data_IF_147182699892
#
_entry.id   IF_147182699892
#
_cell.length_a   1.000
_cell.length_b   1.000
_cell.length_c   1.000
_cell.angle_alpha   90.00
_cell.angle_beta   90.00
_cell.angle_gamma   90.00
#
_symmetry.space_group_name_H-M   'P 1'
#
loop_
_entity.id
_entity.type
_entity.pdbx_description
1 polymer ?
#
# COMPACT_ATOMS: atom_id res chain seq x y z
N UNK A 1 12.60 39.43 68.31
CA UNK A 1 12.10 40.90 68.30
C UNK A 1 11.29 40.61 66.83
N UNK A 2 9.91 41.27 67.74
CA UNK A 2 8.82 41.22 66.69
C UNK A 2 8.77 41.32 65.04
N UNK A 3 8.46 40.40 63.92
CA UNK A 3 7.59 41.47 62.81
C UNK A 3 6.60 40.79 62.70
N UNK A 4 5.13 41.24 62.34
CA UNK A 4 3.95 40.45 62.22
C UNK A 4 3.34 40.05 60.74
N UNK A 5 2.29 39.28 60.92
CA UNK A 5 1.30 38.93 60.34
C UNK A 5 1.34 39.03 58.82
N UNK A 6 1.15 37.63 58.11
CA UNK A 6 0.21 38.07 56.50
C UNK A 6 -0.12 36.92 56.35
N UNK A 7 -1.27 36.55 56.64
CA UNK A 7 -2.47 35.84 56.22
C UNK A 7 -2.10 35.24 54.91
N UNK A 8 -1.93 34.12 54.62
CA UNK A 8 -2.36 33.08 53.18
C UNK A 8 -1.75 31.75 53.81
N UNK A 9 -3.17 30.98 54.11
CA UNK A 9 -2.89 29.40 54.35
C UNK A 9 -3.67 28.68 53.22
N UNK A 10 -3.06 28.26 51.82
CA UNK A 10 -3.64 27.66 51.29
C UNK A 10 -3.14 25.63 51.09
N UNK A 11 -3.89 25.40 52.00
CA UNK A 11 -4.36 23.91 51.14
C UNK A 11 -4.26 23.06 52.01
N UNK A 12 -5.41 21.96 52.22
CA UNK A 12 -6.00 20.84 52.66
C UNK A 12 -7.29 20.43 52.14
N UNK A 13 -7.09 19.82 51.36
CA UNK A 13 -8.12 18.11 51.18
C UNK A 13 -9.37 18.55 51.74
N UNK A 14 -10.65 18.30 50.97
CA UNK A 14 -11.90 17.45 51.09
C UNK A 14 -12.95 17.46 50.31
N UNK A 15 -13.13 16.79 49.36
CA UNK A 15 -13.90 16.52 48.30
C UNK A 15 -16.04 17.09 48.58
N UNK A 16 -16.17 17.64 47.25
CA UNK A 16 -17.57 17.87 47.02
C UNK A 16 -17.96 17.61 45.23
N UNK A 17 -19.13 16.80 45.32
CA UNK A 17 -19.28 15.99 44.64
C UNK A 17 -20.34 17.00 43.38
N UNK A 18 -19.94 16.30 42.10
CA UNK A 18 -20.60 17.05 40.83
C UNK A 18 -20.21 17.34 40.09
N UNK A 19 -20.78 17.24 38.67
CA UNK A 19 -20.90 17.27 37.42
C UNK A 19 -19.48 17.19 36.84
N UNK A 20 -18.69 16.54 35.93
CA UNK A 20 -19.96 15.93 34.66
C UNK A 20 -19.67 14.96 34.18
N UNK A 21 -19.50 13.70 34.31
CA UNK A 21 -19.23 12.38 33.78
C UNK A 21 -20.23 12.21 32.39
N UNK A 22 -20.12 13.34 31.13
CA UNK A 22 -20.36 13.45 30.13
C UNK A 22 -20.06 12.72 28.88
N UNK A 23 -19.60 11.61 28.80
CA UNK A 23 -20.17 10.80 27.37
C UNK A 23 -18.88 11.16 26.52
N UNK A 24 -17.55 10.71 26.80
CA UNK A 24 -16.81 10.53 25.95
C UNK A 24 -16.73 8.93 25.55
N UNK A 25 -17.45 8.68 25.36
CA UNK A 25 -17.76 6.47 25.48
C UNK A 25 -18.55 6.29 24.14
N UNK A 26 -18.83 7.44 23.54
CA UNK A 26 -19.72 7.00 21.82
C UNK A 26 -18.88 7.63 20.79
N UNK A 27 -18.04 8.57 21.05
CA UNK A 27 -17.25 9.43 20.22
C UNK A 27 -16.16 8.40 20.10
N UNK A 28 -15.38 7.98 21.01
CA UNK A 28 -13.92 7.17 21.19
C UNK A 28 -14.37 5.65 20.31
N UNK A 29 -15.24 4.98 20.70
CA UNK A 29 -15.64 3.98 20.37
C UNK A 29 -15.85 4.18 18.58
N UNK A 30 -16.89 4.93 18.30
CA UNK A 30 -16.61 5.45 16.66
C UNK A 30 -15.79 5.18 16.20
N UNK A 31 -14.72 6.41 16.66
CA UNK A 31 -13.52 6.78 16.08
C UNK A 31 -12.47 5.33 16.18
N UNK A 32 -12.85 4.25 16.86
CA UNK A 32 -11.68 3.30 16.59
C UNK A 32 -12.81 2.69 15.92
N UNK A 33 -14.23 2.34 15.38
CA UNK A 33 -14.73 1.65 14.49
C UNK A 33 -14.42 2.01 12.88
N UNK A 34 -14.34 2.81 12.86
CA UNK A 34 -13.46 4.17 11.77
C UNK A 34 -12.30 3.78 11.35
N UNK A 35 -11.45 3.79 12.44
CA UNK A 35 -9.90 3.29 12.43
C UNK A 35 -9.63 2.03 11.77
N UNK A 36 -10.00 1.07 12.60
CA UNK A 36 -10.42 -0.02 12.24
C UNK A 36 -10.88 -0.74 10.94
N UNK A 37 -12.26 0.46 10.28
CA UNK A 37 -12.80 0.10 9.06
C UNK A 37 -11.71 0.56 8.16
N UNK A 38 -10.78 1.53 8.05
CA UNK A 38 -10.02 2.46 7.44
C UNK A 38 -8.67 1.33 7.27
N UNK A 39 -8.23 0.76 8.56
CA UNK A 39 -7.18 -0.01 8.34
C UNK A 39 -7.73 -1.40 7.14
N UNK A 40 -8.38 -1.89 7.99
CA UNK A 40 -9.09 -3.07 7.19
C UNK A 40 -9.23 -2.77 5.56
N UNK A 41 -10.03 -1.44 4.95
CA UNK A 41 -10.27 -1.28 3.73
C UNK A 41 -8.35 -1.01 3.09
N UNK A 42 -7.75 -0.45 3.74
CA UNK A 42 -6.49 -0.37 3.26
C UNK A 42 -5.44 -1.53 3.26
N UNK A 43 -5.77 -2.63 4.06
CA UNK A 43 -5.38 -3.96 3.88
C UNK A 43 -6.10 -4.79 2.95
N UNK A 44 -7.31 -4.64 2.78
CA UNK A 44 -7.62 -5.22 1.41
C UNK A 44 -7.39 -4.44 0.41
N UNK A 45 -7.08 -3.09 0.25
CA UNK A 45 -6.68 -2.01 -1.00
C UNK A 45 -5.11 -2.87 -1.48
N UNK A 46 -4.57 -3.33 -0.29
CA UNK A 46 -3.03 -3.91 -0.96
C UNK A 46 -3.10 -5.50 -1.33
N UNK A 47 -4.51 -5.71 -1.22
CA UNK A 47 -4.58 -7.54 -1.98
C UNK A 47 -5.01 -7.33 -3.37
N UNK A 48 -4.82 -6.18 -3.92
CA UNK A 48 -5.55 -6.24 -5.70
C UNK A 48 -4.66 -6.19 -6.40
N UNK A 49 -2.81 -7.11 -5.85
CA UNK A 49 -2.00 -6.26 -6.60
C UNK A 49 -1.38 -7.32 -7.89
N UNK A 50 -2.04 -7.93 -8.46
CA UNK A 50 -1.99 -9.63 -9.66
C UNK A 50 -3.01 -10.46 -10.35
N UNK A 51 -3.76 -10.27 -11.00
CA UNK A 51 -4.72 -10.58 -11.79
C UNK A 51 -3.73 -12.08 -12.68
N UNK A 52 -3.67 -12.91 -12.03
CA UNK A 52 -2.87 -14.31 -12.82
C UNK A 52 -3.71 -14.91 -14.13
N UNK A 53 -5.05 -14.48 -14.09
CA UNK A 53 -5.32 -14.41 -15.07
C UNK A 53 -5.43 -13.80 -16.42
N UNK A 54 -4.94 -12.28 -15.97
CA UNK A 54 -4.65 -11.39 -16.93
C UNK A 54 -3.24 -11.22 -17.85
N UNK A 55 -3.29 -10.80 -18.56
CA UNK A 55 -2.05 -10.20 -19.71
C UNK A 55 -0.63 -10.11 -19.31
N UNK A 56 -0.81 -9.10 -17.66
CA UNK A 56 0.38 -8.65 -17.13
C UNK A 56 0.40 -7.43 -18.04
N UNK A 57 -1.13 -6.47 -18.68
CA UNK A 57 -1.02 -5.28 -19.42
C UNK A 57 -0.81 -4.41 -17.97
N UNK A 58 0.28 -3.09 -17.68
CA UNK A 58 0.33 -2.41 -17.44
C UNK A 58 -0.73 -1.49 -17.27
N UNK A 59 -1.02 -0.41 -16.42
CA UNK A 59 -1.84 0.68 -16.55
C UNK A 59 -0.58 2.05 -16.73
N UNK A 60 -0.66 2.61 -18.16
CA UNK A 60 0.62 3.65 -18.38
C UNK A 60 -0.05 4.71 -18.06
N UNK A 61 0.51 5.58 -17.17
CA UNK A 61 0.84 6.90 -17.65
C UNK A 61 1.55 7.67 -17.70
N UNK A 62 1.73 9.53 -17.60
CA UNK A 62 2.93 10.05 -18.09
C UNK A 62 4.01 9.84 -16.62
N UNK A 63 3.68 8.87 -15.99
CA UNK A 63 5.10 8.76 -14.70
C UNK A 63 5.72 7.27 -14.97
N UNK A 64 5.38 6.94 -16.06
CA UNK A 64 6.03 5.53 -16.40
C UNK A 64 6.02 5.33 -17.50
N UNK A 65 5.89 6.38 -18.55
CA UNK A 65 6.15 6.34 -19.96
C UNK A 65 7.52 5.62 -19.99
N UNK A 66 7.94 4.94 -21.30
CA UNK A 66 8.84 4.37 -21.35
C UNK A 66 9.04 2.97 -20.85
N UNK A 67 8.12 2.43 -19.25
CA UNK A 67 8.40 1.07 -18.35
C UNK A 67 7.78 0.23 -19.01
N UNK A 68 8.86 -0.96 -18.70
CA UNK A 68 8.44 -2.40 -19.58
C UNK A 68 8.20 -3.20 -18.19
N UNK A 69 7.46 -4.01 -18.97
CA UNK A 69 6.68 -5.49 -17.92
C UNK A 69 6.48 -5.98 -19.06
N UNK A 70 6.45 -7.33 -17.97
CA UNK A 70 6.23 -8.71 -18.74
C UNK A 70 5.43 -8.84 -19.13
N UNK A 71 5.05 -9.72 -20.24
CA UNK A 71 3.52 -10.62 -20.71
C UNK A 71 3.37 -11.64 -20.01
N UNK A 72 2.26 -12.13 -19.59
CA UNK A 72 2.10 -12.90 -18.65
C UNK A 72 2.40 -14.41 -19.64
N UNK A 73 1.72 -14.17 -20.48
CA UNK A 73 1.23 -15.56 -21.50
C UNK A 73 1.89 -15.63 -23.03
N UNK A 74 2.40 -14.83 -23.37
CA UNK A 74 3.24 -14.43 -24.38
C UNK A 74 4.75 -14.23 -23.70
N UNK A 75 5.92 -15.61 -24.00
CA UNK A 75 7.13 -14.74 -23.54
C UNK A 75 7.84 -14.38 -24.96
N UNK A 76 7.25 -14.45 -26.06
CA UNK A 76 7.85 -13.59 -27.34
C UNK A 76 7.31 -12.11 -27.04
N UNK A 77 6.57 -11.50 -26.10
CA UNK A 77 6.66 -10.43 -26.19
C UNK A 77 6.36 -9.34 -24.22
N UNK A 78 6.84 -8.31 -24.66
CA UNK A 78 6.96 -7.67 -23.26
C UNK A 78 5.92 -6.30 -23.32
N UNK A 79 5.36 -5.47 -22.63
CA UNK A 79 4.23 -4.75 -22.66
C UNK A 79 5.59 -3.40 -22.65
N UNK A 80 5.28 -2.44 -23.28
CA UNK A 80 5.86 -0.43 -22.63
C UNK A 80 4.74 -0.07 -22.95
N UNK A 81 5.15 0.59 -21.71
CA UNK A 81 4.27 1.98 -22.19
C UNK A 81 4.91 3.11 -23.25
N UNK A 82 3.99 3.74 -23.92
CA UNK A 82 4.24 4.59 -25.44
C UNK A 82 3.33 5.38 -25.01
N UNK A 83 2.98 6.60 -25.40
CA UNK A 83 2.18 7.61 -25.43
C UNK A 83 0.73 7.93 -24.45
N UNK A 84 1.42 7.04 -23.08
CA UNK A 84 0.40 7.17 -22.09
C UNK A 84 -0.68 5.67 -22.25
N UNK A 85 -0.26 4.48 -23.41
CA UNK A 85 -0.91 3.45 -23.80
C UNK A 85 0.21 2.42 -23.85
N UNK A 86 -0.63 0.95 -23.07
CA UNK A 86 0.53 -0.05 -23.31
C UNK A 86 0.61 -0.89 -24.43
N UNK A 87 1.89 -0.61 -25.21
CA UNK A 87 2.17 -1.12 -26.39
C UNK A 87 2.60 -2.87 -26.38
N UNK A 88 2.24 -4.10 -26.52
CA UNK A 88 3.04 -5.32 -27.11
C UNK A 88 4.16 -5.13 -27.59
N UNK A 89 5.21 -5.15 -27.43
CA UNK A 89 6.36 -5.14 -28.23
C UNK A 89 7.08 -6.67 -28.17
N UNK A 90 7.46 -7.05 -29.87
CA UNK A 90 7.91 -8.10 -29.78
C UNK A 90 9.44 -8.27 -29.44
N UNK A 91 10.29 -9.55 -29.21
CA UNK A 91 11.32 -9.99 -28.99
C UNK A 91 11.87 -10.21 -30.55
N UNK A 92 13.02 -10.15 -30.34
CA UNK A 92 13.96 -10.81 -31.69
C UNK A 92 13.34 -12.16 -31.80
N UNK A 93 13.58 -12.88 -33.40
CA UNK A 93 13.07 -14.26 -33.44
C UNK A 93 14.90 -15.04 -32.31
N UNK A 94 14.05 -16.20 -31.66
CA UNK A 94 14.89 -16.74 -31.04
C UNK A 94 15.02 -16.30 -29.51
N UNK A 95 14.47 -15.48 -29.67
CA UNK A 95 14.01 -14.68 -28.05
C UNK A 95 13.01 -15.30 -27.02
N UNK A 96 13.28 -14.92 -25.81
CA UNK A 96 11.93 -14.90 -24.53
C UNK A 96 12.32 -13.43 -23.88
N UNK A 97 11.53 -12.80 -23.73
CA UNK A 97 11.82 -11.99 -22.63
C UNK A 97 11.68 -11.95 -21.04
N UNK A 98 12.92 -11.64 -20.08
CA UNK A 98 12.96 -12.32 -19.20
C UNK A 98 12.86 -11.40 -18.26
N UNK A 99 12.22 -11.40 -17.26
CA UNK A 99 11.52 -9.87 -16.11
C UNK A 99 12.73 -9.75 -15.31
N UNK A 100 13.66 -11.03 -14.84
CA UNK A 100 14.93 -10.45 -13.98
C UNK A 100 16.28 -10.07 -14.46
N UNK A 101 15.96 -10.63 -16.09
CA UNK A 101 17.12 -9.28 -16.93
C UNK A 101 16.37 -8.26 -17.57
N UNK A 102 15.13 -7.80 -17.14
CA UNK A 102 14.53 -6.83 -18.03
C UNK A 102 14.46 -6.46 -19.31
N UNK A 103 15.02 -7.52 -20.36
CA UNK A 103 15.10 -7.80 -21.67
C UNK A 103 14.95 -8.93 -22.17
N UNK A 104 14.85 -8.98 -23.61
CA UNK A 104 14.61 -10.47 -24.60
C UNK A 104 16.03 -10.84 -24.13
N UNK A 105 16.47 -12.34 -24.03
CA UNK A 105 17.55 -12.87 -23.75
C UNK A 105 16.88 -14.50 -25.02
N UNK A 106 17.84 -14.90 -24.98
CA UNK A 106 17.67 -16.36 -25.89
C UNK A 106 17.50 -17.46 -25.21
N UNK A 107 16.33 -17.96 -26.26
CA UNK A 107 16.02 -18.95 -25.28
C UNK A 107 16.18 -20.31 -24.20
N UNK A 108 17.76 -20.21 -24.96
CA UNK A 108 18.62 -21.47 -23.69
C UNK A 108 18.98 -20.60 -22.90
N UNK A 109 18.69 -19.43 -22.30
CA UNK A 109 18.75 -18.52 -21.18
C UNK A 109 17.56 -18.09 -20.44
N UNK A 110 16.03 -18.11 -21.18
CA UNK A 110 14.69 -17.60 -20.48
C UNK A 110 14.50 -19.06 -19.61
N UNK A 111 13.75 -18.56 -18.67
CA UNK A 111 12.94 -19.39 -17.72
C UNK A 111 11.80 -18.84 -17.19
N UNK A 112 10.91 -19.91 -16.87
CA UNK A 112 9.04 -19.62 -16.99
C UNK A 112 8.97 -19.38 -15.02
N UNK A 113 8.74 -18.28 -15.17
CA UNK A 113 8.28 -17.32 -13.64
C UNK A 113 7.42 -17.07 -13.46
N UNK A 114 6.21 -17.74 -12.58
CA UNK A 114 4.70 -17.55 -12.27
C UNK A 114 4.56 -15.85 -12.38
N UNK A 115 2.81 -15.41 -12.95
CA UNK A 115 2.80 -14.45 -12.77
C UNK A 115 2.76 -13.82 -11.86
N UNK A 116 1.83 -14.47 -10.63
CA UNK A 116 1.88 -13.67 -9.43
C UNK A 116 2.77 -14.68 -8.17
N UNK A 117 3.43 -13.87 -7.15
CA UNK A 117 3.92 -14.70 -6.36
C UNK A 117 2.77 -15.67 -5.45
N UNK A 118 2.85 -17.04 -5.26
CA UNK A 118 2.43 -17.63 -4.64
C UNK A 118 2.53 -17.05 -3.38
N UNK A 119 1.12 -17.00 -2.90
CA UNK A 119 0.81 -16.20 -1.39
C UNK A 119 1.28 -17.71 -0.67
N UNK A 120 2.49 -17.40 -0.11
CA UNK A 120 2.62 -18.65 0.82
C UNK A 120 1.67 -18.97 2.03
N UNK A 121 1.06 -19.73 1.80
CA UNK A 121 -0.18 -20.46 3.38
C UNK A 121 0.47 -20.65 4.46
#
# INVERSE_FOLDING_TARGET
>A
FSYKNGDNATDCHSQFSLSTTRTQNTRKMKFVYVLAFVALAYAVSVAAVCDPYGSGEPDCTTLNEGAITRNFWDPTRYWQCQNGAATAVRCDDGHGFLTSAGKCVLWSEWEWVAPCPQESA
#
